data_IF_370716910174
#
_entry.id   IF_370716910174
#
_cell.length_a   1.000
_cell.length_b   1.000
_cell.length_c   1.000
_cell.angle_alpha   90.00
_cell.angle_beta   90.00
_cell.angle_gamma   90.00
#
_symmetry.space_group_name_H-M   'P 1'
#
loop_
_entity.id
_entity.type
_entity.pdbx_description
1 polymer ?
#
# COMPACT_ATOMS: atom_id res chain seq x y z
N UNK A 1 15.45 30.02 8.05
CA UNK A 1 15.65 28.64 7.20
C UNK A 1 14.31 27.52 8.00
N UNK A 2 13.24 27.56 7.06
CA UNK A 2 11.77 27.18 7.34
C UNK A 2 11.98 25.73 7.47
N UNK A 3 11.95 25.09 8.28
CA UNK A 3 11.58 23.15 8.43
C UNK A 3 11.10 22.70 7.52
N UNK A 4 11.31 22.11 6.35
CA UNK A 4 10.75 21.10 5.15
C UNK A 4 9.84 20.12 5.93
N UNK A 5 8.30 20.60 6.96
CA UNK A 5 7.82 19.44 7.60
C UNK A 5 7.25 18.30 6.22
N UNK A 6 7.75 17.42 6.67
CA UNK A 6 7.24 16.27 5.79
C UNK A 6 5.74 16.13 5.52
N UNK A 7 5.21 16.70 4.55
CA UNK A 7 3.85 16.73 4.27
C UNK A 7 3.19 15.23 4.02
N UNK A 8 2.91 14.39 5.48
CA UNK A 8 1.80 13.40 4.84
C UNK A 8 0.51 14.06 3.80
N UNK A 9 0.65 13.24 2.80
CA UNK A 9 -0.13 13.68 1.94
C UNK A 9 -1.31 12.74 2.33
N UNK A 10 -2.43 12.90 2.95
CA UNK A 10 -3.53 11.86 3.39
C UNK A 10 -4.21 11.38 1.89
N UNK A 11 -4.46 10.26 1.95
CA UNK A 11 -5.21 9.48 0.44
C UNK A 11 -6.80 9.74 0.93
N UNK A 12 -7.60 10.53 -0.14
CA UNK A 12 -8.96 10.68 0.45
C UNK A 12 -9.70 10.00 -0.95
N UNK A 13 -10.26 9.08 -0.41
CA UNK A 13 -11.35 8.29 -0.75
C UNK A 13 -12.47 9.25 -1.96
N UNK A 14 -13.01 9.38 -2.71
CA UNK A 14 -13.85 9.94 -3.48
C UNK A 14 -14.65 9.33 -4.19
N UNK A 15 -15.72 9.50 -4.27
CA UNK A 15 -17.19 8.65 -5.05
C UNK A 15 -17.65 10.24 -5.67
N UNK A 16 -17.96 10.46 -7.08
CA UNK A 16 -18.10 11.37 -7.71
C UNK A 16 -18.94 11.16 -9.12
N UNK A 17 -18.98 12.16 -9.71
CA UNK A 17 -20.15 11.95 -11.11
C UNK A 17 -18.98 12.67 -12.22
N UNK A 18 -18.46 12.20 -13.05
CA UNK A 18 -17.82 12.91 -14.54
C UNK A 18 -18.96 13.77 -15.52
N UNK A 19 -18.38 14.65 -16.14
CA UNK A 19 -19.07 15.56 -17.19
C UNK A 19 -20.34 14.60 -17.81
N UNK A 20 -19.91 13.03 -18.28
CA UNK A 20 -20.50 12.55 -19.07
C UNK A 20 -22.03 11.68 -17.87
N UNK A 21 -21.89 11.83 -16.86
CA UNK A 21 -22.75 11.51 -15.68
C UNK A 21 -22.15 9.88 -15.49
N UNK A 22 -20.94 9.76 -15.87
CA UNK A 22 -20.60 8.10 -15.19
C UNK A 22 -20.40 8.66 -13.95
N UNK A 23 -20.57 7.31 -12.99
CA UNK A 23 -20.14 7.01 -11.78
C UNK A 23 -18.91 6.91 -11.16
N UNK A 24 -18.16 7.78 -10.73
CA UNK A 24 -16.48 7.28 -10.55
C UNK A 24 -16.24 7.93 -9.07
N UNK A 25 -15.25 6.27 -9.20
CA UNK A 25 -14.67 5.89 -7.48
C UNK A 25 -13.54 6.16 -7.75
N UNK A 26 -12.80 6.58 -6.96
CA UNK A 26 -10.78 6.70 -7.01
C UNK A 26 -10.89 7.02 -5.61
N UNK A 27 -9.44 7.14 -5.74
CA UNK A 27 -8.59 8.30 -4.55
C UNK A 27 -7.07 9.18 -5.38
N UNK A 28 -7.22 10.18 -4.32
CA UNK A 28 -6.44 11.16 -4.55
C UNK A 28 -5.73 11.65 -3.50
N UNK A 29 -4.12 11.72 -3.36
CA UNK A 29 -3.55 12.23 -2.35
C UNK A 29 -3.52 13.66 -2.37
N UNK A 30 -4.07 14.08 -1.32
CA UNK A 30 -4.17 15.59 -1.67
C UNK A 30 -3.81 16.33 0.15
N UNK A 31 -3.52 17.33 0.30
CA UNK A 31 -2.84 17.90 1.64
C UNK A 31 -3.77 18.14 2.90
N UNK A 32 -5.19 18.37 2.02
CA UNK A 32 -6.73 18.31 3.04
C UNK A 32 -8.07 18.23 2.10
N UNK A 33 -9.05 17.88 2.75
CA UNK A 33 -10.74 17.69 1.72
C UNK A 33 -10.77 18.49 0.77
N UNK A 34 -10.75 20.15 1.36
CA UNK A 34 -10.81 21.47 0.42
C UNK A 34 -9.96 21.32 -0.71
N UNK A 35 -8.56 20.92 -0.92
CA UNK A 35 -7.68 20.73 -2.07
C UNK A 35 -8.16 19.51 -2.51
N UNK A 36 -8.44 18.65 -1.98
CA UNK A 36 -8.86 17.38 -2.80
C UNK A 36 -10.26 17.37 -3.76
N UNK A 37 -10.95 18.39 -3.16
CA UNK A 37 -12.26 18.46 -3.69
C UNK A 37 -12.26 19.97 -4.71
N UNK A 38 -11.48 20.58 -5.08
CA UNK A 38 -10.51 21.75 -6.00
C UNK A 38 -9.93 21.15 -6.93
N UNK A 39 -8.93 20.03 -6.65
CA UNK A 39 -8.72 19.21 -7.52
C UNK A 39 -9.49 18.09 -8.48
N UNK A 40 -10.24 17.95 -7.89
CA UNK A 40 -11.11 16.52 -8.34
C UNK A 40 -12.21 17.83 -9.18
N UNK A 41 -12.80 18.14 -8.93
CA UNK A 41 -13.46 19.95 -9.76
C UNK A 41 -12.59 20.41 -10.89
N UNK A 42 -11.24 20.39 -10.54
CA UNK A 42 -10.48 20.87 -12.37
C UNK A 42 -10.41 19.70 -12.73
N UNK A 43 -9.97 18.38 -12.42
CA UNK A 43 -10.64 17.53 -13.39
C UNK A 43 -12.01 16.82 -13.76
N UNK A 44 -13.16 17.50 -13.64
CA UNK A 44 -14.43 17.98 -14.15
C UNK A 44 -15.09 16.63 -13.45
N UNK A 45 -14.46 16.06 -11.70
CA UNK A 45 -15.14 15.17 -11.55
C UNK A 45 -15.94 16.02 -10.38
N UNK A 46 -17.67 15.60 -10.20
CA UNK A 46 -18.19 16.16 -9.16
C UNK A 46 -18.47 15.46 -8.27
N UNK A 47 -17.71 15.52 -7.03
CA UNK A 47 -17.83 14.85 -6.19
C UNK A 47 -18.93 14.82 -5.02
N UNK A 48 -19.53 13.79 -4.98
CA UNK A 48 -20.96 12.90 -3.90
C UNK A 48 -20.30 12.88 -3.04
N UNK A 49 -19.82 12.18 -2.50
CA UNK A 49 -18.89 11.89 -1.01
C UNK A 49 -17.39 11.70 -1.38
N UNK A 50 -16.77 12.26 -0.19
CA UNK A 50 -15.26 12.48 -0.41
C UNK A 50 -14.77 12.07 1.22
N UNK A 51 -14.31 11.08 1.31
CA UNK A 51 -13.42 10.32 2.76
C UNK A 51 -12.20 10.42 3.02
N UNK A 52 -11.67 11.11 3.49
CA UNK A 52 -9.96 10.61 4.59
C UNK A 52 -9.81 9.12 4.67
N UNK A 53 -9.13 8.56 3.54
CA UNK A 53 -9.01 7.28 4.05
C UNK A 53 -7.86 7.15 4.97
N UNK A 54 -8.46 7.26 6.18
CA UNK A 54 -7.29 7.31 7.65
C UNK A 54 -6.94 5.41 7.28
N UNK A 55 -5.56 5.45 7.41
CA UNK A 55 -4.63 4.12 7.63
C UNK A 55 -5.95 3.34 8.49
N UNK A 56 -6.71 2.11 8.42
CA UNK A 56 -7.34 1.41 8.99
C UNK A 56 -5.74 1.52 10.33
N UNK A 57 -5.96 1.89 11.57
CA UNK A 57 -4.99 1.87 12.64
C UNK A 57 -5.49 0.05 12.97
N UNK A 58 -6.90 -0.59 13.09
CA UNK A 58 -6.98 -2.05 13.33
C UNK A 58 -6.56 -2.74 11.97
N UNK A 59 -6.16 -2.58 11.28
CA UNK A 59 -5.57 -3.69 10.53
C UNK A 59 -4.72 -4.11 10.47
N UNK A 60 -3.76 -2.90 11.31
CA UNK A 60 -2.52 -3.45 11.78
C UNK A 60 -2.41 -4.13 13.13
N UNK A 61 -3.53 -4.06 13.98
CA UNK A 61 -3.56 -4.89 15.34
C UNK A 61 -4.25 -6.63 14.73
N UNK A 62 -4.23 -7.07 13.62
CA UNK A 62 -4.94 -8.63 13.31
C UNK A 62 -3.79 -8.43 12.26
N UNK A 63 -2.76 -8.03 12.08
CA UNK A 63 -1.86 -8.33 11.42
C UNK A 63 -0.78 -9.21 12.32
N UNK A 64 -0.53 -10.58 11.63
CA UNK A 64 0.23 -11.84 12.30
C UNK A 64 1.59 -11.20 12.65
N UNK A 65 2.02 -10.89 13.98
CA UNK A 65 3.56 -10.77 13.60
C UNK A 65 4.23 -12.02 13.25
N UNK A 66 5.78 -11.07 13.03
CA UNK A 66 6.67 -12.04 12.55
C UNK A 66 6.88 -12.61 13.31
N UNK A 67 6.97 -14.41 13.38
CA UNK A 67 7.55 -14.82 14.25
C UNK A 67 8.93 -15.16 13.75
N UNK A 68 10.10 -15.29 14.83
CA UNK A 68 11.23 -16.31 14.66
C UNK A 68 10.95 -17.38 13.38
N UNK A 69 9.73 -18.14 13.44
CA UNK A 69 9.43 -19.18 12.73
C UNK A 69 9.68 -19.06 11.67
N UNK A 70 8.85 -17.80 10.85
CA UNK A 70 8.53 -17.45 9.66
C UNK A 70 9.85 -16.96 9.01
N UNK A 71 10.66 -16.29 9.75
CA UNK A 71 12.52 -15.78 9.55
C UNK A 71 12.81 -17.24 8.98
N UNK A 72 13.10 -18.25 10.03
CA UNK A 72 13.31 -19.39 10.04
C UNK A 72 13.30 -20.26 8.55
N UNK A 73 11.77 -19.96 8.21
CA UNK A 73 11.58 -20.71 7.02
C UNK A 73 11.74 -20.19 5.79
N UNK A 74 11.74 -18.79 5.95
CA UNK A 74 12.18 -17.78 4.62
C UNK A 74 13.31 -18.02 4.48
N UNK A 75 14.80 -18.06 5.61
CA UNK A 75 15.68 -18.03 5.01
C UNK A 75 16.44 -18.92 4.47
N UNK A 76 15.47 -20.26 5.24
CA UNK A 76 16.35 -21.71 4.50
C UNK A 76 16.07 -22.15 3.54
N UNK A 77 14.62 -21.18 2.73
CA UNK A 77 14.40 -21.60 1.36
C UNK A 77 15.13 -20.56 0.36
N UNK A 78 14.63 -19.47 1.40
CA UNK A 78 16.12 -18.80 0.09
C UNK A 78 17.16 -19.15 -0.41
N UNK A 79 18.35 -20.01 0.94
CA UNK A 79 19.36 -20.72 0.97
C UNK A 79 19.06 -22.05 0.10
N UNK A 80 18.02 -22.33 0.02
CA UNK A 80 17.86 -23.21 -0.97
C UNK A 80 17.91 -23.16 -2.22
N UNK A 81 16.91 -22.22 -3.15
CA UNK A 81 17.06 -21.59 -3.98
C UNK A 81 18.53 -20.84 -4.53
N UNK A 82 18.88 -20.28 -3.68
CA UNK A 82 20.38 -19.47 -3.78
C UNK A 82 21.14 -20.57 -4.09
N UNK A 83 21.37 -22.06 -3.44
CA UNK A 83 22.21 -23.07 -3.67
C UNK A 83 21.78 -23.79 -5.26
N UNK A 84 20.71 -23.73 -5.52
CA UNK A 84 19.81 -24.67 -7.04
C UNK A 84 20.62 -23.30 -8.08
N UNK A 85 20.97 -22.13 -7.70
CA UNK A 85 21.69 -21.32 -8.86
C UNK A 85 20.19 -20.37 -9.36
N UNK A 86 19.21 -20.28 -8.30
CA UNK A 86 18.08 -19.45 -8.50
C UNK A 86 18.46 -17.87 -8.35
N UNK A 87 18.06 -16.96 -9.08
CA UNK A 87 18.80 -15.57 -9.33
C UNK A 87 17.82 -15.17 -8.31
N UNK A 88 18.76 -13.91 -7.33
CA UNK A 88 18.34 -13.72 -6.01
C UNK A 88 16.81 -13.17 -5.55
N UNK A 89 16.45 -12.18 -7.05
CA UNK A 89 15.48 -11.68 -7.07
C UNK A 89 13.99 -12.67 -7.51
N UNK A 90 14.14 -13.29 -8.19
CA UNK A 90 13.40 -14.81 -8.24
C UNK A 90 13.34 -15.27 -7.20
N UNK A 91 14.54 -15.69 -6.69
CA UNK A 91 14.10 -16.82 -4.73
C UNK A 91 13.39 -16.29 -4.01
N UNK A 92 13.46 -14.17 -3.96
CA UNK A 92 12.36 -13.51 -3.24
C UNK A 92 11.07 -13.55 -3.68
N UNK A 93 11.12 -13.77 -5.00
CA UNK A 93 9.34 -13.83 -5.03
C UNK A 93 8.76 -15.11 -4.97
N UNK A 94 9.30 -16.01 -5.22
CA UNK A 94 9.09 -17.42 -5.04
C UNK A 94 8.45 -17.90 -3.49
N UNK A 95 10.03 -17.06 -2.80
CA UNK A 95 9.68 -17.56 -1.08
C UNK A 95 8.56 -16.74 -0.64
N UNK A 96 8.12 -15.26 -0.95
CA UNK A 96 7.46 -14.54 -0.66
C UNK A 96 6.26 -15.22 -1.07
N UNK A 97 5.50 -15.68 -1.95
CA UNK A 97 4.33 -16.66 -2.38
C UNK A 97 4.69 -17.89 -1.05
N UNK A 98 5.13 -18.55 -1.37
CA UNK A 98 4.99 -19.66 0.10
C UNK A 98 5.23 -19.32 1.40
N UNK A 99 4.92 -17.84 2.11
CA UNK A 99 5.23 -17.60 3.41
C UNK A 99 3.32 -17.53 3.43
N UNK A 100 3.18 -18.32 4.65
CA UNK A 100 1.70 -18.48 5.30
C UNK A 100 1.42 -17.03 5.77
N UNK A 101 2.64 -16.49 6.79
CA UNK A 101 2.11 -14.95 7.65
C UNK A 101 2.18 -13.73 6.69
N UNK A 102 1.13 -13.38 5.99
CA UNK A 102 0.98 -12.15 5.36
C UNK A 102 1.90 -10.83 6.02
N UNK A 103 2.03 -10.77 6.79
CA UNK A 103 3.19 -10.01 7.53
C UNK A 103 4.59 -9.78 6.81
N UNK A 104 4.98 -11.05 6.96
CA UNK A 104 6.45 -11.23 6.66
C UNK A 104 6.48 -11.62 5.16
N UNK A 105 5.60 -11.72 4.06
CA UNK A 105 4.69 -11.39 2.48
C UNK A 105 5.38 -10.69 2.41
N UNK A 106 4.70 -9.23 2.84
CA UNK A 106 4.87 -7.63 2.71
C UNK A 106 6.40 -7.39 3.12
N UNK A 107 6.60 -7.57 4.32
CA UNK A 107 8.57 -7.16 4.66
C UNK A 107 9.57 -7.77 3.13
N UNK A 108 8.99 -8.92 2.60
CA UNK A 108 9.87 -9.65 1.81
C UNK A 108 9.80 -8.70 0.15
N UNK A 109 7.94 -8.50 0.04
CA UNK A 109 7.99 -8.01 -1.25
C UNK A 109 8.23 -5.87 -1.31
N UNK A 110 8.45 -5.96 0.22
CA UNK A 110 9.25 -4.43 0.30
C UNK A 110 10.31 -3.86 0.40
N UNK A 111 11.71 -5.24 0.17
CA UNK A 111 12.99 -4.86 -0.40
C UNK A 111 12.89 -5.13 -1.52
N UNK A 112 11.81 -4.84 -2.46
CA UNK A 112 12.02 -4.56 -3.89
C UNK A 112 12.50 -3.51 -4.37
#
# INVERSE_FOLDING_TARGET
MAVKKAQMMPTFAYEGVDRKGVKIKGELPAKNMALAKVTLRKQGVTVRNIREKRKNILEGLFKKKVTTLDITIFTRQLATMMKAGVPLVQGFEIVAEGLENPAMREVVLGIK
#
